data_IF_661513389246
#
_entry.id   IF_661513389246
#
_cell.length_a   1.000
_cell.length_b   1.000
_cell.length_c   1.000
_cell.angle_alpha   90.00
_cell.angle_beta   90.00
_cell.angle_gamma   90.00
#
_symmetry.space_group_name_H-M   'P 1'
#
loop_
_entity.id
_entity.type
_entity.pdbx_description
1 polymer ?
#
# COMPACT_ATOMS: atom_id res chain seq x y z
N UNK A 1 2.93 -14.59 -7.77
CA UNK A 1 2.93 -15.64 -6.35
C UNK A 1 2.78 -14.75 -5.85
N UNK A 2 1.54 -14.85 -4.53
CA UNK A 2 1.12 -14.10 -3.75
C UNK A 2 2.22 -13.57 -2.42
N UNK A 3 2.47 -12.33 -2.13
CA UNK A 3 3.61 -12.46 -0.84
C UNK A 3 2.34 -11.90 0.23
N UNK A 4 3.48 -12.60 1.06
CA UNK A 4 2.83 -12.07 2.70
C UNK A 4 2.96 -10.79 3.37
N UNK A 5 1.82 -10.71 4.47
CA UNK A 5 2.29 -9.23 4.66
C UNK A 5 3.29 -9.14 5.53
N UNK A 6 4.16 -9.93 5.83
CA UNK A 6 5.20 -9.97 6.80
C UNK A 6 6.72 -9.29 5.97
N UNK A 7 7.39 -8.84 7.18
CA UNK A 7 8.52 -8.10 6.92
C UNK A 7 9.54 -9.18 5.93
N UNK A 8 10.28 -9.04 4.89
CA UNK A 8 11.29 -10.33 4.41
C UNK A 8 12.01 -10.64 5.72
N UNK A 9 12.87 -11.89 5.27
CA UNK A 9 13.52 -11.87 6.61
C UNK A 9 15.09 -11.35 6.72
N UNK A 10 15.44 -10.90 5.60
CA UNK A 10 16.55 -9.85 5.21
C UNK A 10 16.22 -8.13 5.93
N UNK A 11 15.41 -7.89 5.72
CA UNK A 11 14.90 -6.47 6.26
C UNK A 11 14.69 -6.21 7.70
N UNK A 12 14.02 -7.54 8.34
CA UNK A 12 13.52 -7.95 9.66
C UNK A 12 15.11 -7.83 10.20
N UNK A 13 16.14 -8.69 9.90
CA UNK A 13 17.26 -9.09 10.42
C UNK A 13 18.33 -7.47 10.49
N UNK A 14 18.23 -6.77 9.59
CA UNK A 14 18.79 -5.57 9.30
C UNK A 14 18.16 -4.36 10.50
N UNK A 15 16.93 -4.53 10.79
CA UNK A 15 15.83 -3.55 11.95
C UNK A 15 16.37 -3.90 13.03
N UNK A 16 16.32 -5.36 13.07
CA UNK A 16 16.71 -6.16 14.55
C UNK A 16 18.35 -5.83 15.33
N UNK A 17 19.10 -5.66 13.76
CA UNK A 17 20.53 -5.07 14.17
C UNK A 17 20.40 -4.31 14.90
N UNK A 18 19.77 -2.82 13.80
CA UNK A 18 20.18 -1.58 14.42
C UNK A 18 19.27 -0.95 15.85
N UNK A 19 18.47 -2.07 16.22
CA UNK A 19 17.67 -1.72 17.92
C UNK A 19 19.14 -2.64 18.75
N UNK A 20 20.04 -3.11 18.30
CA UNK A 20 21.10 -3.51 19.39
C UNK A 20 21.54 -2.41 20.01
N UNK A 21 21.50 -1.71 21.67
CA UNK A 21 22.20 -0.82 21.71
C UNK A 21 21.26 0.50 21.98
N UNK A 22 19.72 0.19 21.23
CA UNK A 22 18.74 1.60 20.82
C UNK A 22 18.10 1.28 22.47
N UNK A 23 17.87 2.45 22.87
CA UNK A 23 16.63 2.31 24.08
C UNK A 23 15.21 2.25 23.75
N UNK A 24 14.75 0.99 23.76
CA UNK A 24 13.29 0.92 23.64
C UNK A 24 11.87 1.90 23.88
N UNK A 25 12.21 2.55 25.29
CA UNK A 25 11.89 2.97 25.57
C UNK A 25 11.50 4.58 24.72
N UNK A 26 12.73 5.11 24.61
CA UNK A 26 13.02 5.85 23.73
C UNK A 26 12.61 6.11 22.14
N UNK A 27 12.82 5.10 21.85
CA UNK A 27 11.81 4.62 20.30
C UNK A 27 10.20 4.57 20.48
N UNK A 28 9.56 4.03 21.66
CA UNK A 28 8.40 4.21 21.74
C UNK A 28 7.71 5.96 21.77
N UNK A 29 8.77 6.59 22.60
CA UNK A 29 7.91 7.89 22.79
C UNK A 29 8.54 8.82 21.44
N UNK A 30 9.47 8.41 20.97
CA UNK A 30 9.57 9.49 19.34
C UNK A 30 8.33 8.80 18.44
N UNK A 31 8.46 7.39 18.47
CA UNK A 31 7.27 7.01 17.54
C UNK A 31 5.78 7.63 18.17
N UNK A 32 5.47 8.09 19.19
CA UNK A 32 4.32 8.59 19.71
C UNK A 32 4.49 9.84 19.31
N UNK A 33 5.00 10.76 19.57
CA UNK A 33 5.55 12.30 19.29
C UNK A 33 5.51 12.32 17.68
N UNK A 34 6.15 11.34 16.85
CA UNK A 34 5.89 11.51 15.19
C UNK A 34 4.28 11.16 14.87
N UNK A 35 3.87 10.13 15.36
CA UNK A 35 2.67 9.12 15.14
C UNK A 35 1.56 10.56 15.61
N UNK A 36 1.86 11.18 16.58
CA UNK A 36 0.82 12.41 16.95
C UNK A 36 1.02 13.59 15.61
N UNK A 37 1.84 13.76 15.12
CA UNK A 37 2.35 15.30 14.00
C UNK A 37 1.91 14.19 12.83
N UNK A 38 2.12 12.99 12.51
CA UNK A 38 0.92 12.81 11.41
C UNK A 38 -0.61 12.78 11.43
N UNK A 39 -1.02 12.50 12.50
CA UNK A 39 -2.56 12.53 12.63
C UNK A 39 -2.67 14.29 12.96
N UNK A 40 -2.12 14.91 13.37
CA UNK A 40 -2.45 16.57 12.91
C UNK A 40 -2.30 16.59 11.09
N UNK A 41 -1.91 15.88 10.38
CA UNK A 41 -1.71 16.71 9.18
C UNK A 41 -0.53 16.84 8.51
N UNK A 42 0.35 16.60 9.66
CA UNK A 42 1.76 17.03 9.16
C UNK A 42 2.02 15.47 8.70
N UNK A 43 3.59 16.18 7.87
CA UNK A 43 4.22 14.92 6.81
C UNK A 43 5.64 14.70 7.65
N UNK A 44 6.45 14.22 7.03
CA UNK A 44 7.68 13.14 7.40
C UNK A 44 8.34 14.31 8.56
N UNK A 45 8.50 15.47 8.24
CA UNK A 45 9.63 16.80 9.07
C UNK A 45 9.71 16.93 10.19
N UNK A 46 9.07 15.95 11.03
CA UNK A 46 9.52 15.86 12.17
C UNK A 46 10.47 14.44 12.75
N UNK A 47 10.46 13.60 11.99
CA UNK A 47 12.18 12.82 11.60
C UNK A 47 13.46 13.73 11.19
N UNK A 48 13.97 13.87 12.27
CA UNK A 48 15.06 14.47 12.26
C UNK A 48 16.43 13.95 12.78
N UNK A 49 16.13 12.53 13.22
CA UNK A 49 17.22 11.97 13.54
C UNK A 49 17.73 10.79 13.43
N UNK A 50 18.32 9.85 13.27
CA UNK A 50 18.59 8.25 12.99
C UNK A 50 17.73 7.61 13.76
N UNK A 51 17.78 7.90 15.28
CA UNK A 51 16.65 7.45 16.46
C UNK A 51 15.23 8.02 15.76
N UNK A 52 14.91 9.25 15.07
CA UNK A 52 13.78 9.49 14.86
C UNK A 52 13.41 8.18 13.88
N UNK A 53 14.33 7.72 12.98
CA UNK A 53 13.78 6.96 11.64
C UNK A 53 13.57 5.63 11.76
N UNK A 54 15.14 5.43 12.82
CA UNK A 54 14.41 4.29 13.20
C UNK A 54 13.41 3.73 14.26
N UNK A 55 12.89 4.79 14.92
CA UNK A 55 11.42 4.87 15.48
C UNK A 55 10.52 4.63 14.38
N UNK A 56 10.40 5.36 13.25
CA UNK A 56 9.32 5.72 12.59
C UNK A 56 9.42 4.09 11.87
N UNK A 57 10.38 3.53 11.82
CA UNK A 57 10.37 2.61 10.91
C UNK A 57 9.66 1.01 11.71
N UNK A 58 10.69 0.65 12.66
CA UNK A 58 10.13 -0.17 13.87
C UNK A 58 8.39 -0.31 14.10
N UNK A 59 7.93 1.25 13.86
CA UNK A 59 6.48 1.47 14.65
C UNK A 59 5.68 1.70 13.33
N UNK A 60 5.76 1.58 11.85
CA UNK A 60 5.02 1.48 10.48
C UNK A 60 5.36 0.76 9.41
N UNK A 61 6.87 0.69 9.50
CA UNK A 61 7.37 -0.32 8.15
C UNK A 61 6.31 -1.47 8.05
N UNK A 62 5.99 -2.30 9.12
CA UNK A 62 5.54 -3.95 9.12
C UNK A 62 3.65 -3.51 8.71
N UNK A 63 3.26 -2.41 8.88
CA UNK A 63 2.38 -2.21 8.28
C UNK A 63 2.01 -1.05 6.96
N UNK A 64 2.87 -0.37 6.64
CA UNK A 64 3.04 0.03 5.63
C UNK A 64 3.40 -0.95 4.47
N UNK A 65 4.47 -2.14 4.81
CA UNK A 65 4.68 -3.52 3.71
C UNK A 65 3.40 -4.38 3.94
N UNK A 66 2.69 -4.35 4.76
CA UNK A 66 1.29 -5.11 4.82
C UNK A 66 0.45 -4.29 3.50
N UNK A 67 0.07 -3.14 3.77
CA UNK A 67 -0.88 -2.60 3.19
C UNK A 67 -0.30 -2.99 1.43
N UNK A 68 0.93 -2.19 1.29
CA UNK A 68 1.54 -2.40 0.13
C UNK A 68 1.69 -3.86 -0.70
N UNK A 69 1.80 -4.94 0.42
CA UNK A 69 1.81 -6.01 -0.12
C UNK A 69 0.64 -6.57 -0.68
N UNK A 70 -0.79 -6.10 0.26
CA UNK A 70 -2.02 -6.42 -0.27
C UNK A 70 -2.86 -5.68 -1.72
N UNK A 71 -1.91 -4.36 -1.99
CA UNK A 71 -2.38 -4.13 -3.10
C UNK A 71 -1.38 -4.49 -4.21
N UNK A 72 -0.57 -5.04 -3.97
CA UNK A 72 0.54 -5.77 -5.45
C UNK A 72 -0.01 -6.68 -5.80
N UNK A 73 -0.29 -7.58 -4.10
CA UNK A 73 -1.03 -8.72 -4.73
C UNK A 73 -2.18 -9.02 -5.59
N UNK A 74 -3.45 -7.78 -5.34
CA UNK A 74 -4.40 -7.79 -5.93
C UNK A 74 -3.94 -6.94 -7.31
N UNK A 75 -3.14 -6.36 -7.89
CA UNK A 75 -2.39 -6.10 -9.03
C UNK A 75 -2.23 -7.66 -9.61
N UNK A 76 -1.20 -8.19 -8.56
CA UNK A 76 -0.60 -9.59 -9.78
C UNK A 76 -1.69 -10.44 -9.87
N UNK A 77 -2.75 -10.79 -8.94
CA UNK A 77 -4.23 -11.04 -9.54
C UNK A 77 -5.05 -11.11 -10.62
N UNK A 78 -5.15 -9.75 -11.05
CA UNK A 78 -5.45 -9.02 -12.31
C UNK A 78 -4.84 -9.33 -12.95
N UNK A 79 -3.17 -8.97 -13.26
CA UNK A 79 -2.25 -9.21 -14.12
C UNK A 79 -1.04 -10.19 -14.10
N UNK A 80 -2.03 -11.62 -13.99
CA UNK A 80 -0.59 -12.34 -14.04
C UNK A 80 0.47 -12.50 -14.46
N UNK A 81 0.74 -12.25 -15.87
CA UNK A 81 1.89 -12.01 -16.16
C UNK A 81 2.45 -10.83 -16.22
N UNK A 82 2.12 -10.03 -15.58
CA UNK A 82 2.92 -8.53 -15.07
C UNK A 82 4.38 -8.62 -14.45
N UNK A 83 5.25 -8.54 -15.10
CA UNK A 83 6.95 -8.74 -14.82
C UNK A 83 7.57 -7.60 -15.19
N UNK A 84 7.28 -6.54 -14.04
CA UNK A 84 8.37 -5.21 -14.46
C UNK A 84 9.68 -5.45 -14.38
N UNK A 85 10.78 -4.43 -15.40
CA UNK A 85 12.02 -4.97 -14.75
C UNK A 85 12.28 -3.57 -13.85
N UNK A 86 11.76 -2.70 -13.97
CA UNK A 86 12.22 -1.43 -13.57
C UNK A 86 10.68 -0.33 -12.58
N UNK A 87 11.47 -0.18 -11.26
CA UNK A 87 10.70 0.20 -10.03
C UNK A 87 11.08 1.93 -9.69
N UNK A 88 9.90 2.83 -9.66
CA UNK A 88 10.06 4.29 -9.45
C UNK A 88 9.25 4.15 -8.26
N UNK A 89 9.79 4.61 -6.57
CA UNK A 89 9.02 4.25 -5.39
C UNK A 89 8.69 5.82 -5.30
N UNK A 90 7.92 6.30 -5.58
CA UNK A 90 8.03 8.23 -4.91
C UNK A 90 7.29 8.26 -3.36
N UNK A 91 8.47 9.06 -2.54
CA UNK A 91 7.89 9.04 -1.15
C UNK A 91 8.21 7.91 -0.23
N UNK A 92 9.19 7.04 -0.97
CA UNK A 92 9.54 6.06 -0.54
C UNK A 92 9.95 5.89 0.84
N UNK A 93 10.50 7.20 1.84
CA UNK A 93 10.66 6.90 3.16
C UNK A 93 11.62 5.94 3.20
N UNK A 94 11.89 4.84 4.45
CA UNK A 94 12.69 3.80 4.66
C UNK A 94 13.15 2.89 3.71
N UNK A 95 12.00 2.86 2.20
CA UNK A 95 11.91 1.92 1.47
C UNK A 95 11.52 0.94 1.06
N UNK A 96 10.19 1.08 2.67
CA UNK A 96 9.37 0.14 2.32
C UNK A 96 8.46 -0.62 1.31
N UNK A 97 8.47 0.67 0.17
CA UNK A 97 7.17 -0.35 -0.92
C UNK A 97 8.17 -0.99 -1.69
N UNK A 98 9.37 -0.71 -2.31
CA UNK A 98 10.48 -0.71 -2.39
C UNK A 98 11.27 -2.93 -2.11
N UNK A 99 10.55 -3.15 -1.07
CA UNK A 99 11.11 -3.87 -0.17
C UNK A 99 9.86 -5.35 -0.74
N UNK A 100 8.03 -4.82 -0.65
CA UNK A 100 7.42 -5.50 -0.71
C UNK A 100 7.10 -5.38 -2.75
N UNK A 101 7.73 -4.98 -3.24
CA UNK A 101 7.74 -4.68 -4.74
C UNK A 101 9.22 -5.94 -5.22
N UNK A 102 10.50 -6.09 -4.37
CA UNK A 102 11.40 -6.67 -4.60
C UNK A 102 10.73 -8.38 -4.62
N UNK A 103 10.02 -8.47 -3.55
CA UNK A 103 9.26 -10.18 -3.17
C UNK A 103 8.22 -10.04 -4.06
N UNK A 104 7.34 -9.38 -4.53
CA UNK A 104 6.56 -9.67 -5.77
C UNK A 104 6.70 -9.65 -7.01
N UNK A 105 8.06 -9.23 -7.41
CA UNK A 105 8.10 -9.13 -9.04
C UNK A 105 9.69 -9.63 -8.72
N UNK A 106 10.10 -10.68 -8.86
CA UNK A 106 11.32 -11.26 -9.32
C UNK A 106 12.36 -11.01 -10.61
N UNK A 107 11.07 -10.29 -11.55
CA UNK A 107 11.90 -9.49 -12.17
C UNK A 107 12.46 -8.29 -12.21
N UNK A 108 12.08 -7.84 -11.48
CA UNK A 108 12.73 -6.20 -10.88
C UNK A 108 13.98 -6.57 -10.69
N UNK A 109 14.97 -5.47 -11.62
CA UNK A 109 16.21 -5.39 -11.30
C UNK A 109 16.99 -3.95 -10.90
N UNK A 110 15.91 -2.83 -11.37
CA UNK A 110 16.38 -1.61 -11.37
C UNK A 110 15.58 -0.85 -10.33
N UNK A 111 16.01 -0.70 -9.03
CA UNK A 111 15.21 0.44 -7.99
C UNK A 111 15.65 1.55 -7.86
N UNK A 112 14.67 2.36 -7.89
CA UNK A 112 14.49 4.22 -8.10
C UNK A 112 13.92 4.83 -7.07
N UNK A 113 14.30 5.03 -5.77
CA UNK A 113 13.99 5.71 -4.55
C UNK A 113 13.82 7.38 -4.52
N UNK A 114 13.04 8.00 -4.10
CA UNK A 114 12.48 9.16 -4.12
C UNK A 114 11.97 9.75 -2.62
N UNK A 115 12.70 10.66 -2.05
CA UNK A 115 11.83 11.11 -0.90
C UNK A 115 12.81 12.44 -0.44
N UNK A 116 11.87 13.38 0.45
CA UNK A 116 12.17 15.03 0.10
C UNK A 116 13.37 14.81 1.83
N UNK A 117 12.88 13.55 2.81
CA UNK A 117 13.47 13.16 4.48
C UNK A 117 14.68 12.55 3.65
N UNK A 118 16.02 13.29 4.06
CA UNK A 118 17.34 12.82 4.04
C UNK A 118 17.75 11.89 5.47
N UNK A 119 17.33 11.78 6.38
CA UNK A 119 16.96 11.12 7.03
C UNK A 119 16.66 9.40 6.80
N UNK A 120 15.24 9.55 6.35
CA UNK A 120 14.72 8.16 6.10
C UNK A 120 15.55 7.53 4.84
N UNK A 121 15.76 8.87 3.87
CA UNK A 121 17.05 8.11 2.85
C UNK A 121 18.00 7.36 2.95
N UNK A 122 19.07 7.99 4.64
CA UNK A 122 20.19 7.41 4.69
C UNK A 122 19.45 5.74 5.43
N UNK A 123 18.30 5.81 6.18
CA UNK A 123 18.06 4.64 6.44
C UNK A 123 17.66 3.53 6.03
N UNK A 124 16.97 3.80 4.95
CA UNK A 124 16.82 2.84 3.41
C UNK A 124 17.69 2.29 3.08
N UNK A 125 19.05 3.24 2.48
CA UNK A 125 20.49 2.64 2.10
C UNK A 125 20.85 2.04 3.32
N UNK A 126 20.75 2.05 4.42
CA UNK A 126 21.50 1.33 5.48
C UNK A 126 20.76 -0.10 5.74
N UNK A 127 19.12 -0.16 5.41
CA UNK A 127 18.59 -1.27 5.74
C UNK A 127 18.65 -2.48 4.47
N UNK A 128 19.14 -1.91 3.25
CA UNK A 128 19.17 -2.20 2.18
C UNK A 128 20.56 -2.63 2.02
N UNK A 129 21.51 -2.11 2.68
CA UNK A 129 23.23 -2.65 2.33
C UNK A 129 23.51 -4.08 1.90
N UNK A 130 23.06 -4.82 3.15
CA UNK A 130 23.38 -6.45 2.80
C UNK A 130 22.33 -6.93 2.08
N UNK A 131 21.47 -6.52 1.66
CA UNK A 131 20.05 -6.89 0.59
C UNK A 131 20.78 -7.34 -0.98
N UNK A 132 20.51 -8.83 -0.81
CA UNK A 132 20.24 -9.60 -2.10
C UNK A 132 20.11 -8.91 -3.36
N UNK A 133 18.62 -8.06 -2.85
CA UNK A 133 18.20 -7.32 -4.15
C UNK A 133 17.78 -5.54 -4.24
N UNK A 134 18.51 -4.99 -3.37
CA UNK A 134 18.30 -4.05 -3.12
C UNK A 134 19.56 -3.37 -2.19
N UNK A 135 20.58 -3.93 -2.29
CA UNK A 135 22.11 -3.46 -1.87
C UNK A 135 22.66 -1.56 -3.31
N UNK A 136 22.31 -2.39 -4.26
CA UNK A 136 22.32 -1.33 -5.51
C UNK A 136 21.15 -0.34 -5.87
N UNK A 137 20.19 -0.49 -4.77
CA UNK A 137 19.23 0.59 -5.26
C UNK A 137 19.82 2.18 -5.33
N UNK A 138 19.29 2.99 -6.37
CA UNK A 138 19.75 4.40 -6.31
C UNK A 138 18.57 5.25 -5.26
N UNK A 139 19.07 5.77 -4.63
CA UNK A 139 17.74 6.83 -4.03
C UNK A 139 18.35 8.37 -4.52
N UNK A 140 17.54 9.35 -4.80
CA UNK A 140 17.19 10.30 -4.69
C UNK A 140 16.63 11.28 -4.06
N UNK A 141 17.35 12.21 -2.80
CA UNK A 141 16.66 12.71 -1.83
C UNK A 141 16.19 13.87 -2.81
N UNK A 142 15.05 14.25 -2.19
CA UNK A 142 14.51 15.65 -2.42
C UNK A 142 13.04 15.64 -2.81
N UNK A 143 12.91 16.82 -2.98
CA UNK A 143 11.03 16.85 -3.80
C UNK A 143 10.58 15.74 -4.56
N UNK A 144 9.44 15.29 -4.56
CA UNK A 144 8.92 14.50 -5.22
C UNK A 144 8.90 14.65 -7.00
N UNK A 145 8.12 16.01 -6.87
CA UNK A 145 7.68 16.55 -8.44
C UNK A 145 9.35 16.95 -9.05
N UNK A 146 10.25 17.69 -8.38
CA UNK A 146 11.55 17.98 -9.06
C UNK A 146 12.36 16.73 -9.61
N UNK A 147 12.44 15.83 -8.60
CA UNK A 147 13.07 14.15 -8.41
C UNK A 147 12.82 13.63 -10.12
N UNK A 148 11.41 13.51 -9.85
CA UNK A 148 10.85 13.16 -11.47
C UNK A 148 10.93 13.22 -11.97
N UNK A 149 11.34 14.66 -12.67
CA UNK A 149 11.43 15.47 -14.02
C UNK A 149 13.14 14.22 -14.22
N UNK A 150 13.72 14.85 -13.69
CA UNK A 150 15.38 13.81 -13.78
C UNK A 150 15.52 12.53 -13.51
N UNK A 151 14.20 11.41 -13.64
CA UNK A 151 14.33 10.09 -13.63
C UNK A 151 13.92 9.67 -15.28
N UNK A 152 14.02 8.11 -15.77
CA UNK A 152 13.80 7.74 -16.57
C UNK A 152 12.33 7.32 -16.33
N UNK A 153 11.30 7.14 -16.87
CA UNK A 153 9.86 6.39 -16.81
C UNK A 153 10.74 4.52 -16.69
N UNK A 154 10.00 4.30 -15.69
CA UNK A 154 9.60 2.84 -14.77
C UNK A 154 8.50 1.81 -15.39
N UNK A 155 8.54 1.10 -15.01
CA UNK A 155 7.32 -0.03 -15.79
C UNK A 155 6.22 -0.56 -14.25
N UNK A 156 6.83 -0.27 -13.14
CA UNK A 156 5.81 0.42 -12.28
C UNK A 156 6.78 1.31 -11.25
N UNK A 157 5.44 2.54 -11.13
CA UNK A 157 5.22 3.30 -10.44
C UNK A 157 4.96 3.44 -9.02
N UNK A 158 4.79 3.40 -7.23
CA UNK A 158 4.20 3.36 -6.06
C UNK A 158 4.80 4.42 -5.82
N UNK A 159 3.71 4.98 -5.15
CA UNK A 159 3.14 5.84 -4.16
C UNK A 159 2.66 5.76 -2.98
N UNK A 160 3.59 5.52 -1.48
CA UNK A 160 2.92 4.99 -0.25
C UNK A 160 2.86 6.29 0.66
N UNK A 161 1.93 6.41 0.74
CA UNK A 161 1.30 7.30 2.23
C UNK A 161 1.98 8.91 2.03
N UNK A 162 2.20 8.74 0.91
CA UNK A 162 2.69 10.25 0.18
C UNK A 162 1.87 11.00 -0.10
N UNK A 163 1.07 10.91 -0.58
CA UNK A 163 0.29 11.68 -1.36
C UNK A 163 -0.83 12.75 -0.60
N UNK A 164 -1.55 12.03 0.52
CA UNK A 164 -2.23 13.14 2.17
C UNK A 164 -1.07 14.03 2.63
N UNK A 165 0.42 14.42 2.75
CA UNK A 165 1.40 15.52 2.63
C UNK A 165 1.28 16.31 2.47
N UNK A 166 0.85 16.67 1.11
CA UNK A 166 0.54 17.60 0.17
C UNK A 166 -0.52 18.53 -0.10
N UNK A 167 -0.25 19.57 -0.20
CA UNK A 167 -1.71 20.31 -0.79
C UNK A 167 -2.28 20.27 -2.01
N UNK A 168 -3.68 19.93 -2.13
CA UNK A 168 -4.38 19.83 -3.50
C UNK A 168 -3.97 20.17 -4.80
N UNK A 169 -3.22 21.11 -4.83
CA UNK A 169 -2.23 21.90 -6.12
C UNK A 169 -1.56 20.68 -6.13
N UNK A 170 -0.56 20.28 -5.84
CA UNK A 170 1.04 19.67 -5.56
C UNK A 170 0.23 18.11 -5.54
N UNK A 171 -0.76 17.74 -4.92
CA UNK A 171 -1.04 16.01 -5.56
C UNK A 171 -1.49 16.47 -6.80
N UNK A 172 -2.23 16.91 -7.53
CA UNK A 172 -2.65 16.62 -8.92
C UNK A 172 -1.60 17.13 -9.81
N UNK A 173 -0.56 17.86 -9.88
CA UNK A 173 0.73 17.63 -10.35
C UNK A 173 1.53 16.54 -9.76
N UNK A 174 2.23 16.13 -9.24
CA UNK A 174 2.33 14.99 -8.70
C UNK A 174 1.50 13.83 -9.30
N UNK A 175 0.54 13.51 -8.90
CA UNK A 175 -0.27 12.40 -9.80
C UNK A 175 -0.24 12.55 -11.51
N UNK A 176 -0.11 13.68 -11.84
CA UNK A 176 0.20 13.63 -13.59
C UNK A 176 1.76 12.89 -13.70
N UNK A 177 2.58 13.64 -12.96
CA UNK A 177 4.01 13.72 -13.09
C UNK A 177 4.39 11.81 -13.05
N UNK A 178 4.25 11.23 -11.98
CA UNK A 178 3.84 10.20 -11.71
C UNK A 178 3.39 9.32 -12.62
N UNK A 179 1.95 9.27 -13.27
CA UNK A 179 1.36 8.70 -14.33
C UNK A 179 2.27 8.89 -15.71
N UNK A 180 3.08 9.73 -15.75
CA UNK A 180 3.83 10.40 -16.62
C UNK A 180 4.97 8.88 -16.97
N UNK A 181 5.56 8.66 -15.75
CA UNK A 181 6.69 8.11 -15.71
C UNK A 181 6.42 6.61 -15.66
N UNK A 182 4.69 5.92 -15.47
CA UNK A 182 4.45 4.92 -15.28
C UNK A 182 4.25 4.30 -16.71
N UNK A 183 5.40 3.27 -17.32
CA UNK A 183 5.31 3.11 -18.45
C UNK A 183 4.33 1.77 -19.07
N UNK A 184 3.93 1.51 -17.51
CA UNK A 184 2.70 0.01 -17.22
C UNK A 184 1.75 0.16 -16.29
N UNK A 185 2.51 0.52 -14.88
CA UNK A 185 0.96 0.20 -13.63
C UNK A 185 1.91 1.76 -13.05
N UNK A 186 0.95 2.28 -12.36
CA UNK A 186 1.02 2.95 -11.23
C UNK A 186 0.24 2.57 -9.85
N UNK A 187 0.60 2.06 -8.66
CA UNK A 187 0.13 2.05 -7.43
C UNK A 187 0.14 2.69 -6.88
N UNK A 188 -1.18 3.18 -6.09
CA UNK A 188 -1.31 4.80 -5.28
C UNK A 188 -2.00 4.13 -3.67
N UNK A 189 -1.24 4.26 -2.78
CA UNK A 189 -1.63 3.74 -1.19
C UNK A 189 -1.79 4.59 -0.26
N UNK A 190 -3.09 5.13 0.19
CA UNK A 190 -3.02 5.87 1.33
C UNK A 190 -3.79 5.37 2.74
N UNK A 191 -3.89 6.06 3.58
CA UNK A 191 -4.72 5.32 4.95
C UNK A 191 -5.92 5.44 4.65
N UNK A 192 -6.42 3.91 5.20
CA UNK A 192 -7.98 3.92 5.16
C UNK A 192 -8.94 4.55 5.87
N UNK A 193 -8.91 5.50 5.77
CA UNK A 193 -9.70 7.22 6.32
C UNK A 193 -10.43 7.57 5.04
N UNK A 194 -11.86 8.42 5.32
CA UNK A 194 -12.37 9.47 4.77
C UNK A 194 -11.41 10.35 3.63
N UNK A 195 -10.57 11.10 4.53
CA UNK A 195 -9.58 11.34 3.78
C UNK A 195 -8.92 10.90 2.69
N UNK A 196 -8.13 10.05 2.99
CA UNK A 196 -7.44 9.29 2.41
C UNK A 196 -8.30 8.75 0.97
N UNK A 197 -9.82 8.17 1.25
CA UNK A 197 -10.45 7.83 0.51
C UNK A 197 -10.97 8.69 -0.55
N UNK A 198 -11.40 10.42 -0.49
CA UNK A 198 -11.22 11.18 -0.61
C UNK A 198 -9.89 11.51 -2.13
N UNK A 199 -8.93 11.79 -1.62
CA UNK A 199 -7.62 11.81 -2.23
C UNK A 199 -7.64 10.41 -3.42
N UNK A 200 -7.65 9.24 -3.43
CA UNK A 200 -7.82 8.65 -4.28
C UNK A 200 -8.73 8.55 -5.50
N UNK A 201 -10.58 8.69 -4.98
CA UNK A 201 -11.11 8.86 -5.63
C UNK A 201 -10.85 9.99 -6.27
N UNK A 202 -10.26 11.33 -6.04
CA UNK A 202 -9.56 12.92 -7.07
C UNK A 202 -8.75 12.02 -8.28
N UNK A 203 -7.80 11.04 -7.14
CA UNK A 203 -6.44 10.71 -8.47
C UNK A 203 -7.27 10.01 -9.22
N UNK A 204 -7.75 8.98 -8.95
CA UNK A 204 -8.42 7.96 -10.11
C UNK A 204 -9.36 8.59 -11.04
N UNK A 205 -9.74 9.43 -10.50
CA UNK A 205 -10.53 10.15 -11.45
C UNK A 205 -9.89 10.99 -12.36
N UNK A 206 -8.88 11.85 -12.65
CA UNK A 206 -7.97 12.30 -12.92
C UNK A 206 -7.42 11.34 -13.78
N UNK A 207 -6.69 10.06 -13.28
CA UNK A 207 -5.88 9.21 -14.37
C UNK A 207 -6.98 9.02 -15.43
N UNK A 208 -8.02 8.08 -14.95
CA UNK A 208 -9.43 7.82 -15.96
C UNK A 208 -9.68 8.74 -16.62
N UNK A 209 -9.50 9.95 -17.17
CA UNK A 209 -9.60 10.74 -18.03
C UNK A 209 -8.41 11.38 -18.57
N UNK A 210 -7.16 10.86 -17.82
CA UNK A 210 -5.66 10.88 -18.86
C UNK A 210 -5.55 9.19 -19.79
N UNK A 211 -6.78 8.51 -19.54
CA UNK A 211 -6.53 7.13 -20.46
C UNK A 211 -6.05 5.80 -19.43
N UNK A 212 -6.02 6.25 -18.40
CA UNK A 212 -5.94 5.06 -17.03
C UNK A 212 -6.98 4.04 -17.12
N UNK A 213 -6.67 2.46 -17.23
CA UNK A 213 -7.21 1.61 -16.62
C UNK A 213 -7.51 0.95 -15.35
N UNK A 214 -8.45 1.02 -14.55
CA UNK A 214 -8.29 0.73 -13.49
C UNK A 214 -8.04 -0.89 -13.30
N UNK A 215 -6.97 -1.37 -12.64
CA UNK A 215 -6.53 -2.91 -12.42
C UNK A 215 -7.27 -3.46 -11.23
N UNK A 216 -7.01 -2.56 -10.07
CA UNK A 216 -7.69 -3.10 -8.78
C UNK A 216 -7.61 -1.83 -8.01
N UNK A 217 -8.32 -1.70 -6.94
CA UNK A 217 -9.59 -2.48 -6.36
C UNK A 217 -11.17 -2.41 -6.90
N UNK A 218 -10.95 -1.03 -7.82
CA UNK A 218 -12.75 -0.88 -8.47
C UNK A 218 -12.78 -2.11 -9.80
N UNK A 219 -14.28 -2.59 -9.71
CA UNK A 219 -13.91 -3.94 -11.10
C UNK A 219 -14.87 -2.76 -11.92
N UNK A 220 -14.40 -1.07 -12.26
CA UNK A 220 -14.70 -0.61 -13.03
C UNK A 220 -14.06 0.70 -13.28
N UNK A 221 -14.36 1.86 -14.30
CA UNK A 221 -13.68 3.10 -14.03
C UNK A 221 -15.09 4.43 -13.91
N UNK A 222 -16.24 3.68 -13.76
CA UNK A 222 -17.84 4.86 -13.15
C UNK A 222 -16.87 5.23 -11.97
N UNK A 223 -17.95 6.60 -11.63
CA UNK A 223 -17.88 6.81 -10.62
C UNK A 223 -17.62 5.85 -9.62
N UNK A 224 -17.78 6.04 -8.17
CA UNK A 224 -17.46 5.63 -6.98
C UNK A 224 -19.02 5.57 -6.61
N UNK A 225 -19.71 3.92 -6.33
CA UNK A 225 -21.15 4.15 -6.04
C UNK A 225 -21.16 4.36 -4.38
N UNK A 226 -20.77 4.23 -3.60
CA UNK A 226 -20.15 4.55 -2.45
C UNK A 226 -20.54 6.11 -2.12
N UNK A 227 -21.38 6.49 -1.09
CA UNK A 227 -21.49 7.56 -0.70
C UNK A 227 -21.71 7.70 0.63
N UNK A 228 -21.29 8.69 1.20
CA UNK A 228 -20.49 9.64 2.64
C UNK A 228 -22.37 9.12 3.26
N UNK A 229 -21.78 8.81 4.39
CA UNK A 229 -21.05 8.61 5.14
C UNK A 229 -20.27 6.85 4.98
N UNK A 230 -20.22 6.36 4.77
CA UNK A 230 -19.79 5.04 4.02
C UNK A 230 -18.36 5.96 3.24
N UNK A 231 -17.62 4.98 2.90
CA UNK A 231 -15.92 4.91 2.72
C UNK A 231 -15.37 4.02 2.06
N UNK A 232 -14.77 3.51 0.69
CA UNK A 232 -14.09 2.36 0.52
C UNK A 232 -12.92 2.06 1.05
N UNK A 233 -12.71 1.25 2.17
CA UNK A 233 -10.98 1.19 2.59
C UNK A 233 -11.06 -0.36 2.56
N UNK A 234 -9.78 -1.03 2.89
CA UNK A 234 -9.92 -2.57 3.29
C UNK A 234 -8.35 -2.93 4.69
N UNK A 235 -8.58 -3.49 4.82
CA UNK A 235 -7.57 -3.99 6.29
C UNK A 235 -7.01 -5.17 6.06
N UNK A 236 -5.58 -5.21 6.77
CA UNK A 236 -4.81 -6.24 6.61
C UNK A 236 -4.16 -6.23 7.72
N UNK A 237 -4.64 -7.81 8.14
CA UNK A 237 -3.84 -8.22 9.53
C UNK A 237 -2.21 -8.53 8.94
N UNK A 238 -1.98 -8.22 10.35
CA UNK A 238 -0.06 -8.86 10.21
C UNK A 238 0.11 -8.66 11.43
N UNK A 239 1.31 -9.88 11.94
CA UNK A 239 1.70 -10.45 13.16
C UNK A 239 3.13 -9.14 13.37
N UNK A 240 2.20 -8.87 15.12
CA UNK A 240 3.28 -7.94 16.03
C UNK A 240 4.95 -8.58 16.16
N UNK A 241 5.91 -7.97 15.45
CA UNK A 241 7.23 -8.70 16.48
C UNK A 241 6.97 -8.16 17.69
N UNK A 242 8.13 -8.83 18.59
CA UNK A 242 8.19 -8.33 20.01
C UNK A 242 8.29 -6.77 20.25
N UNK A 243 9.53 -6.65 19.24
CA UNK A 243 10.29 -5.06 19.24
C UNK A 243 8.96 -4.50 18.91
N UNK A 244 7.85 -4.66 18.06
CA UNK A 244 7.02 -3.68 17.49
C UNK A 244 6.00 -3.38 18.81
N UNK A 245 5.58 -4.74 19.46
CA UNK A 245 4.46 -4.88 20.81
C UNK A 245 5.14 -3.70 21.43
N UNK A 246 6.60 -3.70 21.61
CA UNK A 246 7.00 -3.22 23.03
C UNK A 246 6.89 -1.43 22.69
N UNK A 247 7.24 -1.04 21.56
CA UNK A 247 7.07 0.13 20.62
C UNK A 247 5.94 0.64 20.94
N UNK A 248 5.11 0.08 20.43
CA UNK A 248 3.33 0.40 20.25
C UNK A 248 2.67 0.16 21.78
N UNK A 249 3.58 0.01 22.79
CA UNK A 249 2.91 -0.24 24.02
C UNK A 249 1.46 -1.19 24.16
N UNK A 250 1.93 -2.75 22.88
CA UNK A 250 0.62 -3.33 22.63
C UNK A 250 0.21 -5.05 23.12
N UNK A 251 -0.48 -5.27 23.43
CA UNK A 251 -0.46 -6.61 24.23
C UNK A 251 -1.00 -7.87 23.19
N UNK A 252 -1.79 -7.37 21.97
CA UNK A 252 -2.30 -7.85 21.39
C UNK A 252 -0.87 -8.69 19.86
N UNK A 253 -0.60 -9.68 19.95
CA UNK A 253 0.19 -9.97 18.98
C UNK A 253 -0.04 -9.86 17.57
N UNK A 254 -1.07 -8.75 17.09
CA UNK A 254 -1.35 -8.95 15.37
C UNK A 254 -1.48 -7.18 15.95
N UNK A 255 -2.10 -6.59 14.30
CA UNK A 255 -2.76 -5.19 14.14
C UNK A 255 -3.46 -5.40 12.99
N UNK A 256 -4.20 -4.74 12.60
CA UNK A 256 -4.89 -4.49 11.61
C UNK A 256 -4.95 -2.93 11.11
N UNK A 257 -4.10 -3.16 9.79
CA UNK A 257 -3.74 -1.65 8.97
C UNK A 257 -4.46 -1.90 8.26
N UNK A 258 -5.59 -0.19 8.03
CA UNK A 258 -6.51 -0.02 7.59
C UNK A 258 -5.93 0.76 6.48
N UNK A 259 -5.77 0.71 5.24
CA UNK A 259 -5.67 0.98 4.07
C UNK A 259 -6.39 1.47 2.53
N UNK A 260 -6.50 2.25 2.09
CA UNK A 260 -7.19 2.32 0.45
C UNK A 260 -6.26 2.23 -0.29
N UNK A 261 -6.01 1.86 -2.11
CA UNK A 261 -5.38 1.88 -3.13
C UNK A 261 -6.32 2.13 -3.79
N UNK A 262 -5.39 2.37 -5.44
CA UNK A 262 -5.65 2.14 -6.60
C UNK A 262 -4.26 1.62 -7.33
N UNK A 263 -4.52 0.83 -8.01
CA UNK A 263 -3.42 0.42 -9.30
C UNK A 263 -4.29 0.45 -10.82
N UNK A 264 -3.00 1.43 -11.54
CA UNK A 264 -3.92 1.81 -12.82
C UNK A 264 -2.84 1.27 -13.36
N UNK A 265 -3.12 1.01 -14.77
CA UNK A 265 -2.25 0.00 -15.87
C UNK A 265 -2.77 1.46 -17.12
N UNK A 266 -1.66 1.16 -17.84
CA UNK A 266 -1.60 1.15 -19.29
C UNK A 266 -2.91 0.94 -20.33
N UNK A 267 -2.72 -0.88 -20.04
CA UNK A 267 -3.91 -1.80 -20.38
C UNK A 267 -4.88 -2.28 -19.98
N UNK A 268 -6.40 -2.16 -20.73
CA UNK A 268 -7.15 -2.99 -20.05
C UNK A 268 -6.53 -4.29 -19.26
N UNK A 269 -7.56 -4.22 -18.17
CA UNK A 269 -6.97 -5.62 -17.24
C UNK A 269 -8.23 -6.68 -18.48
N UNK A 270 -8.00 -7.97 -18.66
CA UNK A 270 -8.46 -8.90 -18.98
C UNK A 270 -10.20 -9.41 -17.90
N UNK A 271 -10.08 -9.30 -17.01
CA UNK A 271 -11.02 -9.62 -16.58
C UNK A 271 -11.72 -8.12 -15.02
N UNK A 272 -12.61 -8.03 -14.64
CA UNK A 272 -13.34 -7.51 -13.29
C UNK A 272 -13.77 -8.57 -12.61
N UNK A 273 -13.38 -8.90 -11.49
CA UNK A 273 -13.52 -9.48 -10.57
C UNK A 273 -14.40 -8.52 -9.56
N UNK A 274 -15.50 -8.54 -8.79
CA UNK A 274 -16.70 -7.87 -8.15
C UNK A 274 -15.99 -7.92 -7.19
N UNK A 275 -15.79 -6.93 -6.06
CA UNK A 275 -14.51 -6.66 -4.67
C UNK A 275 -15.60 -6.38 -3.36
N UNK A 276 -14.90 -7.81 -2.60
CA UNK A 276 -15.37 -7.30 -1.02
C UNK A 276 -15.44 -6.05 -0.47
N UNK A 277 -16.08 -5.24 0.07
CA UNK A 277 -16.14 -3.79 0.54
C UNK A 277 -16.24 -4.44 2.08
N UNK A 278 -16.84 -4.87 2.72
CA UNK A 278 -16.70 -5.20 3.94
C UNK A 278 -16.46 -6.40 4.52
N UNK A 279 -16.24 -7.36 5.79
CA UNK A 279 -16.49 -8.50 5.87
C UNK A 279 -17.19 -9.00 5.86
N UNK A 280 -17.91 -10.18 5.37
CA UNK A 280 -18.94 -10.81 5.08
C UNK A 280 -19.65 -11.60 6.23
N UNK A 281 -20.76 -10.98 6.10
CA UNK A 281 -21.86 -11.78 7.50
C UNK A 281 -22.18 -13.26 7.56
N UNK A 282 -21.44 -13.88 8.38
CA UNK A 282 -21.53 -14.88 8.54
C UNK A 282 -22.90 -15.64 9.44
N UNK A 283 -24.06 -15.91 8.56
CA UNK A 283 -25.20 -16.56 9.47
C UNK A 283 -25.16 -18.30 8.96
N UNK A 284 -26.14 -18.93 9.87
CA UNK A 284 -26.70 -20.45 9.78
C UNK A 284 -26.84 -20.81 8.72
N UNK A 285 -28.02 -19.91 8.21
CA UNK A 285 -28.94 -20.26 6.60
C UNK A 285 -28.17 -19.37 5.81
N UNK A 286 -27.11 -18.25 5.30
CA UNK A 286 -26.71 -17.82 4.58
C UNK A 286 -25.46 -16.60 4.99
N UNK A 287 -24.87 -16.63 3.49
CA UNK A 287 -23.45 -15.80 4.24
C UNK A 287 -24.37 -14.40 2.88
N UNK A 288 -24.31 -13.05 3.63
CA UNK A 288 -23.87 -11.79 2.98
C UNK A 288 -22.70 -11.57 2.63
N UNK A 289 -22.28 -11.02 1.76
CA UNK A 289 -21.32 -9.66 1.43
C UNK A 289 -22.20 -8.49 0.42
N UNK A 290 -21.35 -7.07 1.18
CA UNK A 290 -21.07 -6.19 0.43
C UNK A 290 -20.56 -6.23 -0.69
N UNK A 291 -20.78 -6.12 -1.82
CA UNK A 291 -20.02 -6.59 -3.26
C UNK A 291 -19.85 -5.17 -3.84
N UNK A 292 -18.81 -4.62 -4.45
CA UNK A 292 -18.44 -3.23 -5.74
C UNK A 292 -18.43 -4.60 -6.86
N UNK A 293 -19.39 -3.93 -7.81
CA UNK A 293 -19.49 -4.62 -9.61
C UNK A 293 -19.14 -4.00 -9.88
N UNK A 294 -19.17 -4.06 -11.95
CA UNK A 294 -19.31 -3.30 -12.92
C UNK A 294 -20.75 -2.57 -12.77
N UNK A 295 -21.98 -2.98 -12.35
CA UNK A 295 -22.98 -1.90 -12.17
C UNK A 295 -23.48 -1.09 -10.97
N UNK A 296 -22.53 -1.40 -10.12
CA UNK A 296 -23.00 -0.54 -8.49
C UNK A 296 -22.47 -1.74 -7.53
N UNK A 297 -22.76 -0.94 -6.19
CA UNK A 297 -23.01 -1.55 -5.22
C UNK A 297 -24.22 -2.67 -5.08
N UNK A 298 -23.76 -4.28 -4.87
CA UNK A 298 -24.81 -5.09 -4.43
C UNK A 298 -24.68 -5.67 -2.92
N UNK A 299 -25.36 -6.24 -2.68
CA UNK A 299 -25.85 -7.21 -1.79
C UNK A 299 -25.95 -8.41 -1.72
N UNK A 300 -24.91 -9.23 -2.08
CA UNK A 300 -24.77 -10.71 -2.71
C UNK A 300 -25.11 -11.85 -1.12
N UNK A 301 -26.27 -12.65 -1.43
CA UNK A 301 -26.32 -13.50 -0.50
C UNK A 301 -25.82 -14.82 -0.70
N UNK A 302 -25.56 -15.84 -0.15
CA UNK A 302 -25.24 -17.20 -0.70
C UNK A 302 -25.82 -18.05 0.54
N UNK A 303 -26.78 -18.94 0.04
CA UNK A 303 -27.91 -19.43 1.13
C UNK A 303 -26.60 -21.11 0.95
N UNK A 304 -27.19 -21.39 2.58
CA UNK A 304 -26.59 -22.85 2.75
C UNK A 304 -26.85 -24.47 2.10
N UNK A 305 -28.05 -23.60 1.89
CA UNK A 305 -28.18 -24.80 0.83
C UNK A 305 -27.87 -24.77 -0.79
N UNK A 306 -27.03 -23.97 -1.02
CA UNK A 306 -26.17 -24.29 -1.78
C UNK A 306 -24.48 -24.91 -1.46
N UNK A 307 -24.22 -25.49 -1.31
CA UNK A 307 -23.14 -25.49 -0.67
C UNK A 307 -22.00 -25.69 -0.80
N UNK A 308 -21.84 -25.99 -2.05
CA UNK A 308 -20.62 -25.30 -3.14
C UNK A 308 -20.20 -23.56 -3.23
N UNK A 309 -21.45 -23.34 -3.18
CA UNK A 309 -21.22 -21.41 -3.14
C UNK A 309 -20.77 -20.87 -1.88
N UNK A 310 -21.49 -21.52 -0.57
CA UNK A 310 -21.64 -21.30 0.86
C UNK A 310 -20.06 -21.65 1.48
N UNK A 311 -19.63 -22.46 0.79
CA UNK A 311 -18.24 -22.97 0.95
C UNK A 311 -17.23 -22.08 0.84
N UNK A 312 -17.54 -21.63 -0.34
CA UNK A 312 -16.60 -20.67 -1.25
C UNK A 312 -16.69 -19.63 -0.16
N UNK A 313 -18.16 -19.11 0.00
CA UNK A 313 -18.48 -17.58 0.31
C UNK A 313 -17.90 -17.42 2.16
N UNK A 314 -17.79 -18.44 2.39
CA UNK A 314 -16.95 -18.81 3.87
C UNK A 314 -15.68 -18.32 3.86
N UNK A 315 -14.78 -18.27 2.78
CA UNK A 315 -13.56 -17.64 2.60
C UNK A 315 -13.37 -16.38 1.98
N UNK A 316 -14.13 -15.92 1.94
CA UNK A 316 -14.32 -14.73 1.47
C UNK A 316 -13.94 -13.70 2.67
N UNK A 317 -12.80 -12.97 2.65
CA UNK A 317 -12.86 -11.39 3.45
C UNK A 317 -12.99 -10.15 2.95
N UNK A 318 -12.67 -9.98 3.37
CA UNK A 318 -12.78 -8.03 3.26
C UNK A 318 -11.87 -7.84 2.46
N UNK A 319 -12.12 -7.45 0.75
CA UNK A 319 -10.62 -7.05 -0.21
C UNK A 319 -10.86 -8.06 -1.16
N UNK A 320 -11.37 -9.35 -0.91
CA UNK A 320 -11.25 -10.12 -1.81
C UNK A 320 -11.80 -10.16 -3.37
N UNK A 321 -11.56 -10.41 -4.28
CA UNK A 321 -11.99 -10.72 -5.29
C UNK A 321 -13.14 -11.79 -5.58
N UNK A 322 -14.52 -11.27 -6.22
CA UNK A 322 -15.51 -12.86 -6.33
C UNK A 322 -15.92 -12.72 -7.80
N UNK A 323 -15.55 -13.46 -8.37
CA UNK A 323 -16.24 -13.88 -9.78
C UNK A 323 -17.83 -13.71 -9.40
N UNK A 324 -18.53 -13.31 -10.31
CA UNK A 324 -20.10 -12.64 -10.22
C UNK A 324 -20.02 -14.06 -11.11
N UNK A 325 -20.64 -15.29 -10.85
CA UNK A 325 -21.33 -16.70 -11.62
C UNK A 325 -22.23 -15.56 -12.84
N UNK A 326 -22.33 -16.02 -13.86
CA UNK A 326 -23.35 -15.35 -14.76
C UNK A 326 -24.13 -15.86 -14.91
#
# INVERSE_FOLDING_TARGET
MMITPTLPAELKAALDAKLQGFSRTDAAQRSQKISTTYRAGGGSGAIKSEADALAYALARMPATYAAVAASLNALTEIAPDFAPETLLDVGAGPGTASWAAAEAFPSLQDFTLLDANATLSRLALELARDSSRLAECRYLPGDAGGNLAEVSQADLVIASYVIGELGETEQRALTEAMWAKARHALVVIEPGTPAGYARILALRQQLIAAGAYVAAPCPHEKPCPLIAPDWCHFSQRLPRSQAHRQIKGAEVPFEDERFIYVALTRTAPASRAARVLAPPDVGKAEITAKLCTEDGVELATVPRRDKAAYAAARRWRWGDTVMAES
#
